data_IF_824085938836
#
_entry.id   IF_824085938836
#
_cell.length_a   1.000
_cell.length_b   1.000
_cell.length_c   1.000
_cell.angle_alpha   90.00
_cell.angle_beta   90.00
_cell.angle_gamma   90.00
#
_symmetry.space_group_name_H-M   'P 1'
#
loop_
_entity.id
_entity.type
_entity.pdbx_description
1 polymer ?
#
# COMPACT_ATOMS: atom_id res chain seq x y z
N UNK A 1 14.78 2.69 -17.69
CA UNK A 1 14.18 2.98 -16.10
C UNK A 1 14.25 2.01 -15.37
N UNK A 2 13.34 0.64 -15.68
CA UNK A 2 13.24 -0.45 -14.78
C UNK A 2 14.86 -0.55 -14.13
N UNK A 3 15.72 -0.80 -15.29
CA UNK A 3 17.03 -1.55 -14.89
C UNK A 3 17.78 -0.91 -13.54
N UNK A 4 17.46 0.92 -13.56
CA UNK A 4 18.30 1.36 -12.44
C UNK A 4 16.97 1.40 -11.02
N UNK A 5 15.97 1.09 -11.38
CA UNK A 5 14.84 0.53 -10.26
C UNK A 5 14.91 -0.66 -9.64
N UNK A 6 15.58 -2.01 -10.18
CA UNK A 6 15.39 -2.96 -10.09
C UNK A 6 17.42 -3.44 -9.50
N UNK A 7 18.06 -2.45 -9.96
CA UNK A 7 19.76 -2.20 -8.91
C UNK A 7 19.59 -1.68 -7.19
N UNK A 8 18.76 -0.97 -7.46
CA UNK A 8 18.42 0.18 -6.19
C UNK A 8 17.65 -0.89 -5.42
N UNK A 9 16.30 -1.63 -5.97
CA UNK A 9 15.72 -2.73 -5.59
C UNK A 9 16.23 -3.64 -4.63
N UNK A 10 17.07 -4.96 -5.73
CA UNK A 10 18.15 -5.63 -5.16
C UNK A 10 18.77 -5.37 -3.63
N UNK A 11 20.03 -4.07 -4.05
CA UNK A 11 20.33 -3.00 -2.66
C UNK A 11 19.52 -2.91 -1.56
N UNK A 12 18.55 -2.43 -1.88
CA UNK A 12 17.53 -2.35 -0.46
C UNK A 12 17.08 -3.34 -0.34
N UNK A 13 16.57 -5.02 -0.97
CA UNK A 13 16.58 -5.67 -0.36
C UNK A 13 17.40 -6.87 0.62
N UNK A 14 19.09 -6.31 0.30
CA UNK A 14 19.99 -6.83 1.06
C UNK A 14 20.15 -7.31 1.73
N UNK A 15 19.47 -6.91 3.05
CA UNK A 15 19.22 -7.33 4.71
C UNK A 15 17.78 -7.56 5.12
N UNK A 16 16.62 -8.15 3.97
CA UNK A 16 15.48 -7.91 4.39
C UNK A 16 15.45 -9.46 4.73
N UNK A 17 14.78 -9.63 5.60
CA UNK A 17 14.88 -11.55 6.06
C UNK A 17 14.62 -12.80 5.41
N UNK A 18 13.68 -12.38 4.91
CA UNK A 18 13.07 -13.62 3.62
C UNK A 18 13.81 -12.90 1.95
N UNK A 19 14.59 -14.06 1.79
CA UNK A 19 15.17 -13.91 0.41
C UNK A 19 14.31 -14.43 -0.51
N UNK A 20 13.97 -13.05 -1.55
CA UNK A 20 13.41 -13.24 -2.51
C UNK A 20 14.03 -13.57 -4.11
N UNK A 21 13.75 -14.49 -4.54
CA UNK A 21 14.32 -15.29 -5.93
C UNK A 21 14.44 -14.03 -6.95
N UNK A 22 15.20 -14.08 -8.03
CA UNK A 22 15.48 -12.73 -8.77
C UNK A 22 14.32 -12.82 -9.43
N UNK A 23 13.55 -13.60 -9.99
CA UNK A 23 11.84 -13.33 -10.73
C UNK A 23 11.33 -12.72 -9.65
N UNK A 24 11.02 -12.52 -8.54
CA UNK A 24 9.89 -12.03 -7.40
C UNK A 24 11.11 -10.87 -7.33
N UNK A 25 11.93 -10.60 -7.36
CA UNK A 25 12.75 -9.53 -7.53
C UNK A 25 12.03 -8.29 -8.79
N UNK A 26 12.57 -8.72 -9.75
CA UNK A 26 12.00 -8.58 -11.02
C UNK A 26 10.34 -8.04 -11.31
N UNK A 27 9.61 -9.37 -10.58
CA UNK A 27 8.24 -8.91 -10.78
C UNK A 27 8.35 -7.91 -9.53
N UNK A 28 8.50 -7.39 -8.44
CA UNK A 28 8.44 -6.49 -7.88
C UNK A 28 8.68 -5.25 -8.35
N UNK A 29 9.73 -5.31 -8.80
CA UNK A 29 10.21 -3.76 -9.69
C UNK A 29 9.14 -3.76 -10.35
N UNK A 30 8.42 -4.66 -11.57
CA UNK A 30 7.67 -4.09 -11.94
C UNK A 30 6.14 -3.58 -11.67
N UNK A 31 5.94 -4.13 -10.57
CA UNK A 31 4.73 -3.95 -9.66
C UNK A 31 5.18 -2.01 -8.74
N UNK A 32 5.95 -1.92 -8.67
CA UNK A 32 6.50 -0.38 -8.36
C UNK A 32 6.49 -0.10 -9.09
N UNK A 33 7.26 0.02 -10.59
CA UNK A 33 7.11 0.74 -11.67
C UNK A 33 5.64 1.16 -12.12
N UNK A 34 4.46 0.22 -12.31
CA UNK A 34 3.40 0.43 -12.96
C UNK A 34 2.29 1.39 -11.77
N UNK A 35 2.92 0.70 -10.30
CA UNK A 35 2.18 1.45 -9.35
C UNK A 35 3.19 3.18 -9.17
N UNK A 36 3.29 3.44 -9.36
CA UNK A 36 4.63 5.12 -9.29
C UNK A 36 3.62 5.86 -8.86
N UNK A 37 3.79 6.68 -7.88
CA UNK A 37 2.91 7.63 -7.55
C UNK A 37 1.62 7.28 -6.50
N UNK A 38 1.15 6.31 -7.19
CA UNK A 38 -0.16 5.57 -6.96
C UNK A 38 -0.16 4.74 -5.46
N UNK A 39 -0.99 4.72 -4.88
CA UNK A 39 -1.51 2.95 -3.86
C UNK A 39 -1.32 1.40 -4.53
N UNK A 40 -0.26 0.83 -4.40
CA UNK A 40 -0.11 -0.66 -4.79
C UNK A 40 -1.14 -1.51 -3.53
N UNK A 41 -1.68 -2.41 -4.36
CA UNK A 41 -3.00 -3.43 -3.58
C UNK A 41 -1.96 -4.54 -3.03
N UNK A 42 -2.19 -4.92 -1.55
CA UNK A 42 -1.26 -6.26 -0.99
C UNK A 42 -1.85 -7.35 -1.65
N UNK A 43 -3.10 -7.30 -2.14
CA UNK A 43 -3.33 -8.46 -2.78
C UNK A 43 -2.23 -8.83 -4.14
N UNK A 44 -1.90 -8.11 -5.17
CA UNK A 44 -1.42 -7.91 -6.03
C UNK A 44 0.12 -8.42 -5.69
N UNK A 45 0.66 -7.59 -4.69
CA UNK A 45 2.11 -8.51 -4.15
C UNK A 45 2.37 -9.45 -4.03
N UNK A 46 1.27 -10.17 -2.48
CA UNK A 46 1.06 -11.39 -2.27
C UNK A 46 1.07 -12.12 -3.74
N UNK A 47 -0.06 -11.92 -4.51
CA UNK A 47 -0.15 -13.13 -5.75
C UNK A 47 1.15 -13.33 -6.58
N UNK A 48 1.42 -11.85 -6.89
CA UNK A 48 2.69 -12.01 -7.63
C UNK A 48 4.17 -12.74 -7.59
N UNK A 49 4.41 -12.33 -5.84
CA UNK A 49 5.64 -12.63 -5.39
C UNK A 49 5.24 -14.19 -4.64
N UNK A 50 3.63 -14.98 -4.91
CA UNK A 50 3.79 -16.34 -3.72
C UNK A 50 3.95 -15.82 -2.66
N UNK A 51 3.77 -14.83 -1.74
CA UNK A 51 4.02 -15.05 -0.25
C UNK A 51 3.04 -15.04 0.34
N UNK A 52 2.92 -15.40 1.42
CA UNK A 52 1.27 -15.54 2.59
C UNK A 52 1.66 -13.89 2.93
N UNK A 53 0.18 -14.03 3.70
CA UNK A 53 -0.03 -12.55 3.76
C UNK A 53 0.50 -12.02 4.83
N UNK A 54 1.02 -12.41 5.84
CA UNK A 54 2.40 -12.00 6.90
C UNK A 54 3.40 -11.22 5.94
N UNK A 55 4.20 -12.33 4.98
CA UNK A 55 5.03 -12.06 4.37
C UNK A 55 5.26 -10.96 3.49
N UNK A 56 4.18 -10.59 2.98
CA UNK A 56 3.89 -9.71 2.58
C UNK A 56 3.39 -8.14 3.08
N UNK A 57 2.86 -8.42 4.37
CA UNK A 57 2.40 -6.83 5.17
C UNK A 57 4.36 -6.75 5.50
N UNK A 58 4.58 -8.17 5.99
CA UNK A 58 6.70 -7.55 6.50
C UNK A 58 7.49 -6.74 5.41
N UNK A 59 6.95 -6.90 4.19
CA UNK A 59 8.04 -6.63 3.12
C UNK A 59 7.41 -5.38 2.67
N UNK A 60 6.56 -4.69 2.81
CA UNK A 60 5.55 -3.98 2.62
C UNK A 60 6.29 -2.82 3.57
N UNK A 61 6.02 -3.22 5.25
CA UNK A 61 6.44 -2.25 6.29
C UNK A 61 8.06 -2.18 5.55
N UNK A 62 8.92 -3.09 5.42
CA UNK A 62 10.16 -3.31 5.03
C UNK A 62 10.94 -2.14 4.28
N UNK A 63 9.71 -2.22 3.08
CA UNK A 63 9.95 -1.30 2.06
C UNK A 63 10.01 0.42 1.95
N UNK A 64 9.02 0.32 3.31
CA UNK A 64 8.25 1.83 3.54
C UNK A 64 9.72 2.36 4.33
N UNK A 65 10.08 1.16 5.39
CA UNK A 65 11.59 1.75 6.28
C UNK A 65 12.92 2.13 5.35
N UNK A 66 12.34 1.99 3.70
CA UNK A 66 13.42 2.24 2.50
C UNK A 66 13.58 3.47 2.10
N UNK A 67 12.17 4.10 2.18
CA UNK A 67 11.55 5.31 1.51
C UNK A 67 10.66 4.26 0.18
N UNK A 68 10.58 3.87 -0.05
CA UNK A 68 10.08 3.03 -1.35
C UNK A 68 8.62 3.15 -1.32
N UNK A 69 8.08 2.68 0.11
CA UNK A 69 6.65 2.38 0.18
C UNK A 69 6.43 4.36 1.02
N UNK A 70 5.58 4.62 1.44
CA UNK A 70 4.99 5.18 1.93
C UNK A 70 3.28 4.48 2.88
N UNK A 71 3.26 4.83 3.67
CA UNK A 71 1.79 4.76 4.67
C UNK A 71 0.94 5.61 4.34
N UNK A 72 -0.44 5.05 3.98
CA UNK A 72 -1.41 6.13 3.77
C UNK A 72 -2.89 5.54 4.21
N UNK A 73 -3.72 6.28 4.43
CA UNK A 73 -4.96 6.14 4.65
C UNK A 73 -6.14 5.91 4.04
N UNK A 74 -6.60 4.82 3.76
CA UNK A 74 -7.95 4.89 2.85
C UNK A 74 -9.11 4.70 3.71
N UNK A 75 -9.65 5.59 3.80
CA UNK A 75 -11.42 6.10 4.54
C UNK A 75 -12.59 4.75 3.89
N UNK A 76 -12.77 4.31 4.39
CA UNK A 76 -14.12 3.86 3.25
C UNK A 76 -15.20 3.67 4.18
N UNK A 77 -16.49 3.86 3.62
CA UNK A 77 -17.71 3.54 4.79
C UNK A 77 -18.71 2.22 4.44
N UNK A 78 -18.87 1.28 4.91
CA UNK A 78 -19.63 -0.21 4.96
C UNK A 78 -20.89 0.19 4.15
N UNK A 79 -21.84 1.08 4.70
CA UNK A 79 -23.13 1.21 4.31
C UNK A 79 -23.72 1.79 3.00
N UNK A 80 -23.23 2.48 2.44
CA UNK A 80 -23.04 2.65 1.05
C UNK A 80 -22.35 2.30 0.18
N UNK A 81 -22.64 1.94 -1.16
CA UNK A 81 -21.92 1.33 -2.03
C UNK A 81 -21.08 2.71 -2.73
N UNK A 82 -22.49 3.53 -2.88
CA UNK A 82 -22.30 5.23 -3.47
C UNK A 82 -21.15 5.82 -2.57
N UNK A 83 -21.11 5.47 -1.45
CA UNK A 83 -19.69 6.44 -0.66
C UNK A 83 -18.55 6.22 -1.21
N UNK A 84 -18.40 6.63 -2.54
CA UNK A 84 -17.00 6.91 -3.64
C UNK A 84 -16.38 8.22 -3.50
N UNK A 85 -16.01 8.16 -1.94
CA UNK A 85 -15.32 8.89 -1.46
C UNK A 85 -13.69 8.05 -1.31
N UNK A 86 -13.29 7.12 -1.61
CA UNK A 86 -12.05 6.31 -1.14
C UNK A 86 -11.01 7.56 -1.69
N UNK A 87 -11.10 8.35 -0.45
CA UNK A 87 -10.31 9.40 -0.20
C UNK A 87 -8.92 8.65 0.58
N UNK A 88 -7.56 8.89 -0.32
CA UNK A 88 -6.43 8.46 0.66
C UNK A 88 -5.78 9.67 0.67
N UNK A 89 -5.49 9.67 2.41
CA UNK A 89 -4.83 10.68 3.03
C UNK A 89 -3.71 10.14 3.51
N UNK A 90 -2.45 11.23 3.16
CA UNK A 90 -1.42 10.96 3.64
C UNK A 90 -0.80 11.37 5.05
N UNK A 91 -1.46 11.83 5.69
CA UNK A 91 -1.60 12.07 7.36
C UNK A 91 -2.97 11.82 7.93
N UNK A 92 -3.38 10.73 9.25
CA UNK A 92 -4.40 10.96 9.62
C UNK A 92 -5.19 12.12 10.37
N UNK A 93 -4.08 12.84 10.71
CA UNK A 93 -4.92 14.42 11.03
C UNK A 93 -5.78 15.03 9.97
N UNK A 94 -5.29 14.28 9.03
CA UNK A 94 -6.23 15.68 7.50
C UNK A 94 -7.53 14.41 7.69
N UNK A 95 -8.16 13.29 7.81
CA UNK A 95 -8.95 12.69 7.84
C UNK A 95 -10.03 13.63 8.88
N UNK A 96 -11.52 13.53 8.13
CA UNK A 96 -12.73 14.10 8.73
C UNK A 96 -13.08 13.49 9.82
N UNK A 97 -12.84 14.36 11.06
CA UNK A 97 -13.21 13.52 12.26
C UNK A 97 -15.01 13.61 12.31
N UNK A 98 -15.57 14.09 11.77
CA UNK A 98 -17.54 13.68 11.58
C UNK A 98 -17.71 12.66 10.70
N UNK A 99 -19.35 12.70 10.81
CA UNK A 99 -20.01 11.46 10.29
C UNK A 99 -19.66 11.96 8.57
N UNK A 100 -19.76 10.33 8.22
CA UNK A 100 -19.88 10.79 6.66
C UNK A 100 -21.08 11.38 6.35
N UNK A 101 -21.48 12.45 5.62
CA UNK A 101 -22.36 13.49 5.20
C UNK A 101 -22.98 12.88 3.54
N UNK A 102 -22.50 11.75 3.50
CA UNK A 102 -23.09 11.48 2.62
C UNK A 102 -24.49 9.82 2.98
N UNK A 103 -24.21 9.71 4.30
CA UNK A 103 -24.87 8.50 4.58
C UNK A 103 -25.67 8.57 5.86
N UNK A 104 -26.81 8.15 5.83
CA UNK A 104 -28.00 8.51 6.98
C UNK A 104 -27.55 8.19 8.16
N UNK A 105 -27.31 6.71 8.03
CA UNK A 105 -26.33 5.94 9.09
C UNK A 105 -25.09 7.10 9.62
N UNK A 106 -25.02 7.06 11.16
CA UNK A 106 -24.01 7.35 11.61
C UNK A 106 -22.34 7.54 11.47
N UNK A 107 -22.15 6.52 10.40
CA UNK A 107 -20.78 6.46 10.21
C UNK A 107 -19.49 7.10 10.48
N UNK A 108 -18.87 6.82 11.27
CA UNK A 108 -17.79 7.81 11.52
C UNK A 108 -16.21 7.56 10.79
N UNK A 109 -15.89 7.85 9.87
CA UNK A 109 -14.58 8.20 9.32
C UNK A 109 -13.45 7.26 9.73
N UNK A 110 -13.06 8.00 10.97
CA UNK A 110 -12.38 7.65 11.92
C UNK A 110 -12.02 6.15 12.63
N UNK A 111 -13.24 5.33 12.36
CA UNK A 111 -13.58 3.88 12.51
C UNK A 111 -13.45 3.34 11.46
N UNK A 112 -13.34 3.76 10.29
CA UNK A 112 -13.27 2.78 8.87
C UNK A 112 -11.89 3.56 8.46
N UNK A 113 -10.60 3.12 9.10
CA UNK A 113 -9.30 3.68 8.21
C UNK A 113 -8.77 2.07 7.89
N UNK A 114 -8.15 1.94 6.40
CA UNK A 114 -7.65 1.12 6.18
C UNK A 114 -6.09 1.69 5.75
N UNK A 115 -5.14 0.89 6.30
CA UNK A 115 -3.73 1.00 6.09
C UNK A 115 -3.17 0.73 4.35
N UNK A 116 -2.94 2.07 3.66
CA UNK A 116 -2.81 1.50 2.63
C UNK A 116 -0.76 1.87 2.16
N UNK A 117 -0.40 1.32 1.20
CA UNK A 117 1.26 1.79 0.82
C UNK A 117 0.37 2.37 -0.34
N UNK A 118 1.40 3.79 -0.83
CA UNK A 118 1.94 4.58 -1.85
C UNK A 118 3.32 4.24 -2.57
N UNK A 119 3.56 4.20 -3.57
CA UNK A 119 5.03 3.96 -4.47
C UNK A 119 5.50 5.74 -4.34
N UNK A 120 6.66 5.74 -3.60
CA UNK A 120 7.29 7.02 -3.50
C UNK A 120 7.99 7.24 -4.92
#
# INVERSE_FOLDING_TARGET
MLSKLLEGLEKALKNYKIKLTDNQIQSLSEILDFYSGGVIPMRTVRRELNLSMDETEDLMIYLETKGILKSAYKVYCPDKSECIREEIYDDVRDIPKAHCDKCDERCIYLKNIIVVFKVV
#
